data_IF_338347030745
#
_entry.id   IF_338347030745
#
_cell.length_a   1.000
_cell.length_b   1.000
_cell.length_c   1.000
_cell.angle_alpha   90.00
_cell.angle_beta   90.00
_cell.angle_gamma   90.00
#
_symmetry.space_group_name_H-M   'P 1'
#
loop_
_entity.id
_entity.type
_entity.pdbx_description
1 polymer ?
#
# COMPACT_ATOMS: atom_id res chain seq x y z
N UNK A 1 -13.89 -19.73 33.61
CA UNK A 1 -15.17 -19.71 32.82
C UNK A 1 -14.56 -18.98 31.69
N UNK A 2 -14.45 -19.07 30.10
CA UNK A 2 -14.88 -18.62 28.98
C UNK A 2 -14.51 -17.21 28.72
N UNK A 3 -13.46 -16.59 29.17
CA UNK A 3 -13.70 -15.13 28.69
C UNK A 3 -12.97 -15.03 27.22
N UNK A 4 -13.03 -16.22 26.47
CA UNK A 4 -12.36 -16.26 24.87
C UNK A 4 -13.90 -16.03 24.36
N UNK A 5 -14.91 -16.45 24.96
CA UNK A 5 -16.23 -16.91 24.22
C UNK A 5 -17.27 -15.54 24.69
N UNK A 6 -16.97 -14.82 25.69
CA UNK A 6 -17.83 -13.48 26.02
C UNK A 6 -16.58 -13.09 25.16
N UNK A 7 -15.64 -12.14 24.65
CA UNK A 7 -14.98 -11.36 24.18
C UNK A 7 -15.35 -11.62 22.26
N UNK A 8 -15.57 -12.71 21.85
CA UNK A 8 -16.46 -13.22 20.80
C UNK A 8 -17.82 -13.03 20.23
N UNK A 9 -18.96 -13.30 21.33
CA UNK A 9 -20.18 -12.43 21.54
C UNK A 9 -19.96 -11.38 21.44
N UNK A 10 -19.45 -10.39 21.87
CA UNK A 10 -19.09 -9.07 22.45
C UNK A 10 -18.83 -8.49 20.96
N UNK A 11 -18.02 -8.93 20.02
CA UNK A 11 -17.51 -8.51 18.82
C UNK A 11 -18.18 -8.85 17.96
N UNK A 12 -18.71 -9.85 17.95
CA UNK A 12 -19.77 -9.86 17.14
C UNK A 12 -21.13 -9.01 16.93
N UNK A 13 -21.55 -8.45 18.22
CA UNK A 13 -22.30 -7.65 18.38
C UNK A 13 -22.58 -6.39 18.06
N UNK A 14 -21.04 -5.77 18.62
CA UNK A 14 -20.58 -4.74 17.98
C UNK A 14 -20.40 -4.47 16.62
N UNK A 15 -20.28 -5.43 15.83
CA UNK A 15 -20.32 -5.11 14.36
C UNK A 15 -21.36 -5.38 13.45
N UNK A 16 -22.45 -5.90 14.22
CA UNK A 16 -23.92 -5.70 13.92
C UNK A 16 -24.46 -4.85 13.91
N UNK A 17 -24.16 -3.90 15.48
CA UNK A 17 -24.57 -2.28 15.57
C UNK A 17 -23.25 -1.42 14.37
N UNK A 18 -22.20 -1.64 13.84
CA UNK A 18 -21.96 -1.30 13.05
C UNK A 18 -22.83 -1.39 11.58
N UNK A 19 -22.79 -2.23 11.06
CA UNK A 19 -23.33 -1.86 10.12
C UNK A 19 -24.94 -1.75 9.84
N UNK A 20 -25.45 -1.63 11.04
CA UNK A 20 -27.05 -1.13 10.96
C UNK A 20 -26.85 0.63 10.98
N UNK A 21 -25.79 0.73 11.64
CA UNK A 21 -25.36 2.51 11.54
C UNK A 21 -24.97 2.52 9.95
N UNK A 22 -24.10 1.87 9.46
CA UNK A 22 -23.54 2.30 8.17
C UNK A 22 -24.26 2.05 7.40
N UNK A 23 -25.28 1.10 7.13
CA UNK A 23 -26.79 1.08 6.41
C UNK A 23 -27.88 2.49 6.54
N UNK A 24 -28.10 3.16 8.24
CA UNK A 24 -28.65 4.18 8.08
C UNK A 24 -28.18 5.39 7.80
N UNK A 25 -26.59 5.50 7.84
CA UNK A 25 -25.57 6.62 6.94
C UNK A 25 -25.54 6.64 5.76
N UNK A 26 -26.51 5.29 4.67
CA UNK A 26 -26.19 5.38 3.25
C UNK A 26 -24.43 4.63 2.76
N UNK A 27 -23.44 4.26 4.15
CA UNK A 27 -22.38 4.06 3.49
C UNK A 27 -22.30 2.59 2.28
N UNK A 28 -21.32 2.74 1.50
CA UNK A 28 -21.47 1.98 0.25
C UNK A 28 -21.87 0.51 0.55
N UNK A 29 -22.42 -0.55 -0.35
CA UNK A 29 -22.84 -1.16 -0.20
C UNK A 29 -21.65 -2.40 -0.10
N UNK A 30 -20.67 -2.23 -0.76
CA UNK A 30 -19.60 -3.00 -0.86
C UNK A 30 -18.99 -2.88 0.81
N UNK A 31 -18.76 -1.58 1.38
CA UNK A 31 -18.05 -1.75 2.50
C UNK A 31 -19.20 -2.04 3.82
N UNK A 32 -20.79 -2.30 3.67
CA UNK A 32 -21.43 -2.94 4.18
C UNK A 32 -21.55 -4.67 4.03
N UNK A 33 -21.04 -5.14 2.49
CA UNK A 33 -20.70 -6.72 2.22
C UNK A 33 -19.66 -7.16 2.82
N UNK A 34 -18.73 -5.94 3.32
CA UNK A 34 -17.07 -6.54 3.93
C UNK A 34 -17.45 -7.04 5.47
N UNK A 35 -18.19 -5.52 5.69
CA UNK A 35 -18.59 -5.98 7.11
C UNK A 35 -19.50 -7.35 8.22
N UNK A 36 -20.44 -7.46 6.64
CA UNK A 36 -21.50 -8.54 6.66
C UNK A 36 -20.26 -10.05 7.15
N UNK A 37 -19.74 -10.06 5.59
CA UNK A 37 -18.77 -11.60 6.00
C UNK A 37 -17.82 -11.48 7.18
N UNK A 38 -17.33 -10.30 7.46
CA UNK A 38 -16.74 -10.78 8.87
C UNK A 38 -17.35 -10.77 10.39
N UNK A 39 -18.54 -10.77 10.28
CA UNK A 39 -20.11 -10.61 11.06
C UNK A 39 -19.83 -12.36 10.96
N UNK A 40 -19.88 -13.13 10.11
CA UNK A 40 -20.39 -14.30 9.97
C UNK A 40 -19.33 -15.49 10.27
N UNK A 41 -17.96 -14.20 10.31
CA UNK A 41 -16.72 -15.55 10.73
C UNK A 41 -16.42 -15.90 9.38
N UNK A 42 -16.79 -15.71 8.42
CA UNK A 42 -16.10 -16.25 6.97
C UNK A 42 -14.51 -15.21 7.17
N UNK A 43 -14.08 -16.21 7.94
CA UNK A 43 -12.23 -15.28 8.10
C UNK A 43 -12.33 -15.70 6.27
N UNK A 44 -11.71 -14.28 5.85
CA UNK A 44 -11.34 -14.39 3.89
C UNK A 44 -9.97 -14.95 4.62
N UNK A 45 -9.71 -16.24 4.66
CA UNK A 45 -8.51 -16.82 4.50
C UNK A 45 -7.64 -15.95 3.28
N UNK A 46 -8.30 -15.16 2.45
CA UNK A 46 -7.54 -14.24 1.34
C UNK A 46 -7.41 -13.09 2.08
N UNK A 47 -7.20 -12.53 2.90
CA UNK A 47 -7.32 -10.97 3.65
C UNK A 47 -6.01 -10.78 4.09
N UNK A 48 -4.96 -10.07 3.37
CA UNK A 48 -3.71 -10.15 3.59
C UNK A 48 -3.61 -9.09 4.98
N UNK A 49 -3.34 -9.66 6.04
CA UNK A 49 -2.74 -9.09 7.28
C UNK A 49 -1.50 -8.12 6.83
N UNK A 50 -1.34 -7.22 6.69
CA UNK A 50 -0.38 -6.26 7.33
C UNK A 50 0.00 -5.87 8.51
N UNK A 51 1.17 -5.81 8.88
CA UNK A 51 1.86 -4.95 9.87
C UNK A 51 2.59 -4.15 10.13
N UNK A 52 2.57 -3.85 11.15
CA UNK A 52 3.20 -2.26 10.94
C UNK A 52 4.44 -2.47 11.56
N UNK A 53 5.59 -1.53 10.61
CA UNK A 53 7.05 -1.43 10.60
C UNK A 53 7.41 -2.75 9.85
N UNK A 54 6.76 -3.08 8.94
CA UNK A 54 7.38 -4.60 7.88
C UNK A 54 7.13 -3.81 6.45
N UNK A 55 7.91 -4.43 5.74
CA UNK A 55 7.96 -4.50 3.95
C UNK A 55 7.09 -5.47 3.30
N UNK A 56 7.07 -5.52 1.61
CA UNK A 56 5.98 -6.36 1.46
C UNK A 56 6.42 -5.86 -0.36
N UNK A 57 6.53 -6.87 -1.01
CA UNK A 57 6.73 -7.29 -2.42
C UNK A 57 5.96 -7.38 -2.88
N UNK A 58 4.95 -6.81 -4.21
CA UNK A 58 3.62 -7.31 -4.73
C UNK A 58 4.53 -7.06 -5.90
N UNK A 59 4.41 -9.25 -6.48
CA UNK A 59 4.86 -9.02 -8.09
C UNK A 59 3.52 -9.43 -9.09
N UNK A 60 3.84 -8.12 -9.49
CA UNK A 60 2.54 -8.72 -10.93
C UNK A 60 2.69 -7.51 -12.18
N UNK A 61 2.20 -8.24 -13.51
CA UNK A 61 2.60 -7.12 -14.52
C UNK A 61 2.14 -6.22 -14.50
N UNK A 62 0.80 -5.84 -13.94
CA UNK A 62 -0.01 -4.95 -14.26
C UNK A 62 0.10 -4.02 -12.95
N UNK A 63 -0.42 -3.10 -12.16
CA UNK A 63 -0.18 -2.26 -11.00
C UNK A 63 -1.71 -2.27 -10.94
N UNK A 64 -2.90 -3.52 -10.42
CA UNK A 64 -3.59 -3.95 -10.43
C UNK A 64 -4.21 -3.92 -8.75
N UNK A 65 -3.09 -5.33 -8.45
CA UNK A 65 -3.56 -6.24 -7.36
C UNK A 65 -2.73 -4.93 -6.25
N UNK A 66 -1.21 -4.15 -6.23
CA UNK A 66 -0.79 -3.65 -5.41
C UNK A 66 -1.86 -2.32 -4.99
N UNK A 67 -2.40 -1.79 -5.73
CA UNK A 67 -3.70 -0.46 -6.31
C UNK A 67 -4.54 -1.14 -5.54
N UNK A 68 -5.33 -2.63 -5.67
CA UNK A 68 -6.72 -3.27 -4.78
C UNK A 68 -6.22 -3.02 -3.25
N UNK A 69 -5.29 -3.77 -3.01
CA UNK A 69 -4.51 -3.65 -1.52
C UNK A 69 -4.71 -2.14 -0.99
N UNK A 70 -4.39 -1.50 -1.93
CA UNK A 70 -3.62 0.10 -1.11
C UNK A 70 -4.84 1.37 -1.39
N UNK A 71 -6.21 0.59 -1.80
CA UNK A 71 -7.68 1.15 -2.05
C UNK A 71 -8.34 1.16 -0.83
N UNK A 72 -8.13 -0.52 -0.39
CA UNK A 72 -9.01 -0.89 1.04
C UNK A 72 -8.05 -0.27 2.52
N UNK A 73 -6.69 0.12 2.38
CA UNK A 73 -6.43 0.47 3.19
C UNK A 73 -6.44 2.13 3.51
N UNK A 74 -6.65 2.98 2.61
CA UNK A 74 -7.00 3.99 2.02
C UNK A 74 -8.84 4.96 2.62
N UNK A 75 -9.48 3.40 2.19
CA UNK A 75 -10.90 3.45 2.80
C UNK A 75 -11.08 3.05 4.26
N UNK A 76 -9.67 2.61 5.06
CA UNK A 76 -9.94 2.42 6.67
C UNK A 76 -9.43 3.41 7.03
N UNK A 77 -8.79 4.77 6.73
CA UNK A 77 -8.54 5.74 7.16
C UNK A 77 -7.00 5.89 6.96
N UNK A 78 -6.37 4.74 6.80
CA UNK A 78 -4.67 4.92 7.30
C UNK A 78 -4.06 5.93 6.06
N UNK A 79 -3.05 6.67 6.80
CA UNK A 79 -2.38 7.99 5.83
C UNK A 79 -1.29 6.92 5.42
N UNK A 80 -1.82 6.96 3.93
CA UNK A 80 -1.31 6.55 2.65
C UNK A 80 -0.54 7.41 2.28
N UNK A 81 0.84 7.40 1.30
CA UNK A 81 1.36 7.95 0.23
C UNK A 81 1.78 6.90 -0.88
N UNK A 82 0.92 7.27 -2.28
CA UNK A 82 1.05 6.84 -3.47
C UNK A 82 1.73 7.17 -4.16
N UNK A 83 3.25 6.42 -4.80
CA UNK A 83 3.73 6.56 -5.54
C UNK A 83 3.48 6.11 -6.88
N UNK A 84 2.56 6.73 -7.68
CA UNK A 84 2.22 5.65 -8.92
C UNK A 84 2.10 6.83 -10.72
N UNK A 85 2.41 6.21 -11.54
CA UNK A 85 2.28 6.65 -12.81
C UNK A 85 0.12 6.78 -13.16
N UNK A 86 0.01 5.78 -12.35
CA UNK A 86 -1.62 5.88 -13.24
C UNK A 86 -2.95 7.28 -11.95
N UNK A 87 -2.84 8.25 -12.90
CA UNK A 87 -3.39 9.25 -12.33
C UNK A 87 -5.02 8.87 -12.69
N UNK A 88 -5.39 7.77 -13.11
CA UNK A 88 -6.78 7.76 -13.59
C UNK A 88 -7.20 6.65 -11.61
N UNK A 89 -6.71 6.94 -10.89
CA UNK A 89 -6.97 5.57 -9.75
C UNK A 89 -8.11 6.70 -8.74
N UNK A 90 -9.23 6.46 -8.72
CA UNK A 90 -9.48 7.31 -7.83
C UNK A 90 -9.11 7.24 -6.28
N UNK A 91 -7.81 6.42 -6.15
CA UNK A 91 -7.37 6.69 -4.88
C UNK A 91 -6.66 7.80 -3.86
N UNK A 92 -6.85 9.20 -5.08
CA UNK A 92 -6.48 10.64 -5.30
C UNK A 92 -7.54 11.19 -4.13
N UNK A 93 -8.82 10.53 -4.31
CA UNK A 93 -9.91 11.23 -3.58
C UNK A 93 -9.86 11.50 -2.63
N UNK A 94 -9.28 10.40 -1.37
CA UNK A 94 -9.13 10.02 -0.38
C UNK A 94 -8.43 10.84 0.08
N UNK A 95 -9.44 11.28 1.57
CA UNK A 95 -8.39 12.92 2.43
C UNK A 95 -7.11 12.54 3.19
N UNK A 96 -6.90 10.86 3.34
CA UNK A 96 -5.83 10.42 4.12
C UNK A 96 -4.51 9.97 3.15
N UNK A 97 -4.85 10.43 1.81
CA UNK A 97 -4.01 9.78 0.78
C UNK A 97 -3.37 11.13 0.42
N UNK A 98 -2.14 10.88 -0.08
CA UNK A 98 -1.03 11.84 -0.60
C UNK A 98 -0.10 11.46 -1.98
N UNK A 99 -1.18 11.51 -3.12
CA UNK A 99 -0.87 10.98 -4.27
C UNK A 99 0.21 11.73 -4.77
N UNK A 100 1.38 11.20 -5.25
CA UNK A 100 2.72 11.64 -5.70
C UNK A 100 2.78 10.64 -7.27
N UNK A 101 2.02 12.01 -8.49
CA UNK A 101 2.53 11.33 -9.75
C UNK A 101 4.03 11.45 -10.21
N UNK A 102 3.71 10.01 -10.76
CA UNK A 102 5.68 10.13 -11.29
C UNK A 102 5.69 10.37 -12.67
N UNK A 103 6.14 11.10 -13.26
CA UNK A 103 5.96 11.84 -14.58
C UNK A 103 6.93 13.20 -15.20
N UNK A 104 7.30 13.48 -15.72
CA UNK A 104 8.16 14.64 -16.25
C UNK A 104 7.70 15.76 -16.50
N UNK A 105 6.01 15.57 -15.89
CA UNK A 105 4.97 16.97 -16.16
C UNK A 105 5.01 17.30 -14.89
N UNK A 106 6.29 17.68 -14.21
CA UNK A 106 6.53 18.87 -13.05
C UNK A 106 5.25 20.16 -13.25
N UNK A 107 5.10 20.93 -13.69
CA UNK A 107 4.04 21.89 -14.25
C UNK A 107 2.48 21.46 -13.26
N UNK A 108 2.27 20.13 -13.41
CA UNK A 108 1.06 19.73 -13.18
C UNK A 108 1.10 18.77 -11.17
N UNK A 109 1.93 18.99 -10.39
CA UNK A 109 2.51 18.34 -9.80
C UNK A 109 3.01 17.43 -9.60
N UNK A 110 3.95 16.67 -10.87
CA UNK A 110 4.66 15.44 -11.26
C UNK A 110 5.84 15.65 -10.49
N UNK A 111 6.34 14.54 -10.23
CA UNK A 111 7.54 14.16 -10.11
C UNK A 111 8.15 13.30 -10.50
N UNK A 112 9.34 14.13 -11.09
CA UNK A 112 10.29 13.76 -12.45
C UNK A 112 10.88 12.40 -11.73
N UNK A 113 10.60 11.11 -12.53
CA UNK A 113 11.85 10.10 -11.89
C UNK A 113 12.94 10.09 -12.06
N UNK A 114 13.88 10.83 -12.90
CA UNK A 114 15.03 11.09 -13.10
C UNK A 114 15.52 11.35 -11.34
N UNK A 115 14.91 12.48 -10.73
CA UNK A 115 14.99 13.43 -9.94
C UNK A 115 14.86 12.95 -8.59
N UNK A 116 15.41 11.36 -7.81
CA UNK A 116 14.90 10.76 -7.00
C UNK A 116 15.24 11.49 -5.86
N UNK A 117 16.01 12.74 -5.48
CA UNK A 117 16.22 13.06 -4.42
C UNK A 117 14.79 14.20 -3.88
N UNK A 118 14.47 14.52 -4.94
CA UNK A 118 12.65 15.51 -4.59
C UNK A 118 11.64 14.61 -3.76
N UNK A 119 11.79 12.90 -5.30
CA UNK A 119 10.76 12.20 -4.46
C UNK A 119 11.04 11.09 -3.08
N UNK A 120 12.41 11.48 -2.86
CA UNK A 120 12.81 11.45 -1.16
C UNK A 120 12.14 12.52 -0.60
N UNK A 121 12.59 13.45 -0.69
CA UNK A 121 12.42 14.13 0.40
C UNK A 121 10.64 14.36 0.35
N UNK A 122 10.12 14.41 -0.60
CA UNK A 122 8.72 14.66 -0.44
C UNK A 122 8.17 13.47 0.26
N UNK A 123 8.60 12.37 0.47
CA UNK A 123 8.07 11.40 1.52
C UNK A 123 8.51 11.55 2.62
N UNK A 124 10.00 11.56 3.01
CA UNK A 124 10.66 12.24 4.34
C UNK A 124 9.30 13.68 4.66
N UNK A 125 9.06 14.64 3.97
CA UNK A 125 8.48 15.65 4.67
C UNK A 125 7.05 15.37 4.99
N UNK A 126 6.32 14.22 4.42
CA UNK A 126 4.99 13.86 4.41
C UNK A 126 4.55 12.76 5.01
N UNK A 127 5.48 11.40 5.46
CA UNK A 127 5.08 10.50 5.95
C UNK A 127 5.26 10.38 7.14
N UNK A 128 3.64 9.68 7.61
CA UNK A 128 3.47 10.05 9.19
C UNK A 128 3.60 8.68 10.35
N UNK A 129 3.85 8.60 11.15
CA UNK A 129 3.84 7.42 12.25
C UNK A 129 2.72 6.55 12.01
N UNK A 130 2.85 5.46 11.52
CA UNK A 130 2.20 4.30 11.04
C UNK A 130 1.26 4.30 10.03
N UNK A 131 2.11 4.97 9.00
CA UNK A 131 1.82 5.25 7.80
C UNK A 131 1.94 4.38 6.51
N UNK A 132 1.48 4.20 5.72
CA UNK A 132 1.66 3.32 4.36
C UNK A 132 2.08 4.21 3.42
N UNK A 133 3.75 3.49 2.72
CA UNK A 133 3.80 3.79 1.36
C UNK A 133 3.73 2.98 0.56
N UNK A 134 3.64 2.96 -0.73
CA UNK A 134 3.23 2.25 -1.94
C UNK A 134 3.92 3.25 -3.03
N UNK A 135 4.57 2.22 -3.61
CA UNK A 135 5.35 2.38 -5.07
C UNK A 135 4.89 1.50 -6.24
N UNK A 136 4.59 1.75 -7.22
CA UNK A 136 4.01 0.64 -7.81
C UNK A 136 5.09 1.22 -10.02
N UNK A 137 5.43 2.16 -9.49
CA UNK A 137 6.30 2.40 -11.12
C UNK A 137 8.33 2.33 -10.89
N UNK A 138 8.63 1.33 -9.88
CA UNK A 138 9.84 1.01 -9.68
C UNK A 138 10.48 0.86 -11.65
N UNK A 139 9.79 0.17 -12.55
CA UNK A 139 10.10 0.09 -13.70
C UNK A 139 10.74 0.93 -14.44
N UNK A 140 9.82 2.31 -14.49
CA UNK A 140 9.66 3.28 -14.73
C UNK A 140 11.46 3.99 -14.52
N UNK A 141 11.43 3.95 -12.80
CA UNK A 141 12.37 4.81 -12.47
C UNK A 141 13.67 4.14 -12.45
N UNK A 142 13.47 2.84 -12.77
CA UNK A 142 15.04 2.57 -13.27
C UNK A 142 15.19 2.44 -14.98
N UNK A 143 14.32 2.78 -15.21
CA UNK A 143 14.35 2.97 -17.10
C UNK A 143 15.44 4.22 -17.07
N UNK A 144 15.42 5.05 -16.13
CA UNK A 144 15.05 6.70 -16.30
C UNK A 144 16.02 7.28 -15.43
N UNK A 145 16.69 6.22 -14.72
CA UNK A 145 18.03 6.62 -13.95
C UNK A 145 19.25 6.18 -14.39
N UNK A 146 20.29 6.83 -14.32
CA UNK A 146 21.86 6.74 -14.58
C UNK A 146 22.27 5.19 -14.05
N UNK A 147 21.56 5.18 -12.86
CA UNK A 147 22.21 3.19 -11.95
C UNK A 147 21.36 2.61 -11.45
N UNK A 148 21.44 1.67 -11.72
CA UNK A 148 20.65 0.83 -10.63
C UNK A 148 20.59 0.82 -9.47
N UNK A 149 22.29 1.39 -8.69
CA UNK A 149 22.56 1.29 -7.47
C UNK A 149 22.00 2.44 -6.45
N UNK A 150 21.77 3.81 -7.80
CA UNK A 150 21.08 4.90 -6.98
C UNK A 150 19.86 4.53 -6.45
N UNK A 151 19.08 4.14 -7.46
CA UNK A 151 17.38 3.17 -7.38
C UNK A 151 17.61 2.39 -5.95
N UNK A 152 18.45 1.52 -5.77
CA UNK A 152 18.17 0.45 -4.79
C UNK A 152 18.67 1.57 -3.21
N UNK A 153 20.00 2.62 -3.80
CA UNK A 153 20.23 3.50 -2.59
C UNK A 153 18.87 4.11 -1.77
N UNK A 154 17.61 4.57 -2.84
CA UNK A 154 16.83 5.45 -2.92
C UNK A 154 15.97 4.48 -1.92
N UNK A 155 15.33 3.50 -2.70
CA UNK A 155 14.44 2.43 -1.52
C UNK A 155 14.92 2.06 -0.60
N UNK A 156 16.32 2.34 -0.19
CA UNK A 156 16.68 1.84 0.64
C UNK A 156 16.44 2.88 1.97
N UNK A 157 16.45 4.18 1.52
CA UNK A 157 16.33 5.21 2.20
C UNK A 157 14.91 5.60 2.47
N UNK A 158 14.31 5.07 1.85
CA UNK A 158 12.74 5.38 2.25
C UNK A 158 12.94 4.25 2.86
N UNK A 159 12.71 3.09 2.96
CA UNK A 159 12.69 2.39 3.62
C UNK A 159 12.88 2.23 5.58
N UNK A 160 14.01 2.89 5.49
CA UNK A 160 14.53 3.13 6.67
C UNK A 160 13.81 3.95 7.08
N UNK A 161 13.13 5.17 6.89
CA UNK A 161 12.61 6.56 7.05
C UNK A 161 11.16 5.36 7.04
N UNK A 162 10.28 4.88 6.74
CA UNK A 162 9.24 3.88 6.58
C UNK A 162 9.14 3.20 8.18
N UNK A 163 10.53 2.39 8.33
CA UNK A 163 10.44 1.60 9.27
C UNK A 163 10.66 2.57 10.72
N UNK A 164 11.61 3.32 10.63
CA UNK A 164 11.60 4.27 11.70
C UNK A 164 10.29 4.46 12.55
N UNK A 165 9.29 4.96 11.65
CA UNK A 165 8.11 5.41 11.86
C UNK A 165 6.98 4.32 12.31
N UNK A 166 7.02 2.98 12.31
CA UNK A 166 6.50 1.53 12.36
C UNK A 166 5.35 2.05 11.07
N UNK A 167 5.89 2.48 10.11
CA UNK A 167 4.54 2.54 8.72
C UNK A 167 5.35 1.25 8.21
N UNK A 168 4.56 0.92 7.26
CA UNK A 168 4.03 0.03 5.99
C UNK A 168 4.88 0.24 4.58
N UNK A 169 5.91 -0.19 4.34
CA UNK A 169 6.30 -0.03 2.38
C UNK A 169 5.95 -1.18 1.90
N UNK A 170 4.91 -0.68 1.05
CA UNK A 170 4.22 -2.02 -0.26
C UNK A 170 5.43 -1.42 -1.55
N UNK A 171 5.77 -2.50 -2.19
CA UNK A 171 6.38 -2.18 -3.48
C UNK A 171 6.10 -2.95 -4.27
N UNK A 172 5.01 -2.61 -5.52
CA UNK A 172 5.08 -3.08 -6.90
C UNK A 172 5.79 -3.09 -7.37
N UNK A 173 6.20 -4.71 -8.28
CA UNK A 173 6.69 -4.40 -9.49
C UNK A 173 6.66 -5.90 -10.50
N UNK A 174 7.18 -5.67 -11.71
CA UNK A 174 7.20 -6.46 -12.55
C UNK A 174 8.17 -7.21 -12.46
N UNK A 175 8.70 -8.17 -12.26
CA UNK A 175 9.75 -9.25 -12.46
C UNK A 175 10.15 -9.76 -13.63
N UNK A 176 9.63 -9.40 -14.81
CA UNK A 176 10.29 -9.52 -15.91
C UNK A 176 10.93 -8.38 -16.83
N UNK A 177 10.50 -7.19 -15.91
CA UNK A 177 11.60 -6.37 -16.39
C UNK A 177 12.52 -5.45 -16.19
N UNK A 178 12.79 -6.42 -15.03
CA UNK A 178 14.45 -6.16 -14.10
C UNK A 178 15.36 -7.43 -14.23
N UNK A 179 16.64 -7.27 -14.77
CA UNK A 179 17.84 -7.91 -14.50
C UNK A 179 17.76 -8.95 -13.24
N UNK A 180 18.12 -9.85 -12.96
CA UNK A 180 18.50 -10.86 -12.13
C UNK A 180 19.01 -10.49 -10.66
N UNK A 181 20.44 -9.57 -10.95
CA UNK A 181 20.77 -9.23 -10.31
C UNK A 181 20.58 -7.90 -9.34
N UNK A 182 19.13 -7.26 -10.02
CA UNK A 182 18.67 -6.20 -9.58
C UNK A 182 17.39 -6.71 -9.05
N UNK A 183 16.79 -7.37 -9.00
CA UNK A 183 15.54 -8.24 -8.04
C UNK A 183 16.33 -8.36 -7.35
N UNK A 184 17.65 -9.69 -7.48
CA UNK A 184 17.86 -9.84 -6.41
C UNK A 184 18.22 -8.99 -4.92
N UNK A 185 18.95 -8.01 -5.28
CA UNK A 185 19.28 -6.66 -4.71
C UNK A 185 17.56 -6.29 -4.02
N UNK A 186 16.95 -5.77 -4.55
CA UNK A 186 15.24 -5.59 -4.05
C UNK A 186 14.61 -7.08 -3.25
N UNK A 187 14.71 -8.23 -3.22
CA UNK A 187 14.41 -8.86 -3.02
C UNK A 187 15.28 -9.13 -1.28
N UNK A 188 16.35 -9.14 -1.31
CA UNK A 188 17.03 -9.05 0.13
C UNK A 188 17.08 -7.64 0.54
N UNK A 189 16.64 -6.63 0.15
CA UNK A 189 16.13 -5.33 0.62
C UNK A 189 14.66 -5.29 1.15
N UNK A 190 13.68 -6.08 0.50
CA UNK A 190 12.28 -6.30 0.83
C UNK A 190 12.25 -7.49 2.04
N UNK A 191 11.75 -7.88 3.14
CA UNK A 191 11.67 -9.01 3.76
C UNK A 191 10.51 -10.28 3.12
N UNK A 192 9.35 -9.23 3.13
CA UNK A 192 8.14 -10.17 2.95
C UNK A 192 7.48 -10.18 1.78
N UNK A 193 7.16 -11.19 0.91
CA UNK A 193 6.63 -11.35 0.03
C UNK A 193 5.02 -11.30 -0.35
N UNK A 194 4.30 -10.30 -0.90
CA UNK A 194 2.61 -11.02 -1.15
C UNK A 194 2.54 -11.78 -2.13
N UNK A 195 2.38 -12.63 -1.65
CA UNK A 195 1.83 -14.13 -2.83
C UNK A 195 0.33 -13.52 -3.24
N UNK A 196 0.05 -12.98 -4.76
CA UNK A 196 -0.80 -13.15 -5.20
C UNK A 196 -1.44 -14.33 -6.10
N UNK A 197 -2.48 -15.24 -5.82
CA UNK A 197 -2.84 -16.26 -6.63
C UNK A 197 -3.69 -15.28 -8.13
N UNK A 198 -2.47 -15.24 -8.99
CA UNK A 198 -2.54 -15.22 -10.13
C UNK A 198 -3.82 -16.40 -10.71
N UNK A 199 -4.81 -15.78 -11.25
CA UNK A 199 -5.36 -17.19 -12.13
C UNK A 199 -4.77 -16.88 -13.49
#
# INVERSE_FOLDING_TARGET
MNDNKVYKEGYKDGLKFAINVARSYGISEEFINRLERESQGENDETAIKLVYGETYLVYEKRNTKGMEIVSGIAEQGVPLIVMSRDTKSNIASFKNVKFAPITYEESLGGFNPAQLSQIQEFVINNFTERGVLYIDCLDYIFSTSNSVQNVIRFLTVLKDKVLDRKGIFILSLNKNTMGKAELSLIEKEFKNTIKIRTD
#
